data_IF_429703077454
#
_entry.id   IF_429703077454
#
_cell.length_a   1.000
_cell.length_b   1.000
_cell.length_c   1.000
_cell.angle_alpha   90.00
_cell.angle_beta   90.00
_cell.angle_gamma   90.00
#
_symmetry.space_group_name_H-M   'P 1'
#
loop_
_entity.id
_entity.type
_entity.pdbx_description
1 polymer ?
#
# COMPACT_ATOMS: atom_id res chain seq x y z
N UNK A 1 -35.12 -16.97 27.21
CA UNK A 1 -36.32 -16.53 27.20
C UNK A 1 -36.56 -14.96 27.16
N UNK A 2 -35.37 -14.21 26.24
CA UNK A 2 -35.42 -12.87 26.68
C UNK A 2 -36.24 -12.44 25.06
N UNK A 3 -36.27 -13.02 24.13
CA UNK A 3 -36.05 -13.14 22.75
C UNK A 3 -38.25 -12.92 22.43
N UNK A 4 -38.80 -13.45 23.27
CA UNK A 4 -40.47 -13.25 23.45
C UNK A 4 -41.08 -12.14 23.89
N UNK A 5 -40.41 -11.36 24.89
CA UNK A 5 -41.13 -10.81 25.15
C UNK A 5 -41.04 -9.08 24.75
N UNK A 6 -40.09 -9.34 23.98
CA UNK A 6 -39.25 -8.13 23.06
C UNK A 6 -40.47 -8.00 21.68
N UNK A 7 -40.93 -9.18 21.22
CA UNK A 7 -41.73 -9.41 20.27
C UNK A 7 -43.60 -8.77 20.21
N UNK A 8 -43.52 -8.83 21.98
CA UNK A 8 -45.13 -8.67 22.50
C UNK A 8 -44.71 -6.98 22.27
N UNK A 9 -44.04 -6.55 23.12
CA UNK A 9 -43.51 -4.70 23.17
C UNK A 9 -43.90 -4.21 21.32
N UNK A 10 -42.97 -4.62 20.74
CA UNK A 10 -43.31 -4.19 19.20
C UNK A 10 -44.81 -4.15 18.53
N UNK A 11 -45.81 -4.69 18.92
CA UNK A 11 -46.67 -5.04 17.99
C UNK A 11 -47.75 -3.88 19.05
N UNK A 12 -47.75 -3.08 20.16
CA UNK A 12 -48.36 -2.55 20.46
C UNK A 12 -47.86 -0.83 20.80
N UNK A 13 -47.00 -0.84 20.40
CA UNK A 13 -46.53 1.00 20.26
C UNK A 13 -46.46 1.44 19.13
N UNK A 14 -47.57 2.55 18.59
CA UNK A 14 -47.83 3.03 17.78
C UNK A 14 -46.94 4.19 17.16
N UNK A 15 -46.72 4.34 15.92
CA UNK A 15 -45.46 5.10 15.06
C UNK A 15 -44.53 5.98 15.80
N UNK A 16 -43.53 6.04 15.55
CA UNK A 16 -42.33 7.00 15.36
C UNK A 16 -41.40 6.65 14.40
N UNK A 17 -40.38 7.82 14.08
CA UNK A 17 -39.84 7.46 12.52
C UNK A 17 -38.22 7.17 13.13
N UNK A 18 -37.87 6.73 14.18
CA UNK A 18 -36.89 6.17 14.55
C UNK A 18 -36.99 4.76 14.64
N UNK A 19 -38.13 4.16 14.37
CA UNK A 19 -37.81 2.82 14.03
C UNK A 19 -37.89 2.29 12.90
N UNK A 20 -38.19 2.89 11.73
CA UNK A 20 -37.32 2.77 10.27
C UNK A 20 -36.01 2.95 10.08
N UNK A 21 -35.40 3.82 10.39
CA UNK A 21 -33.83 3.64 10.31
C UNK A 21 -33.25 2.26 11.08
N UNK A 22 -33.83 2.03 12.36
CA UNK A 22 -33.22 1.08 13.40
C UNK A 22 -33.87 -0.39 12.57
N UNK A 23 -34.63 -0.92 11.79
CA UNK A 23 -35.06 -1.62 10.79
C UNK A 23 -34.23 -1.57 9.34
N UNK A 24 -33.66 -0.86 8.89
CA UNK A 24 -32.74 -0.46 7.87
C UNK A 24 -31.71 -1.00 8.40
N UNK A 25 -30.99 -0.57 9.47
CA UNK A 25 -29.74 -0.96 10.08
C UNK A 25 -29.87 -2.20 10.24
N UNK A 26 -30.69 -3.23 10.76
CA UNK A 26 -30.90 -4.35 10.79
C UNK A 26 -31.01 -5.37 9.63
N UNK A 27 -31.59 -4.90 8.45
CA UNK A 27 -31.80 -5.31 7.71
C UNK A 27 -30.47 -5.41 7.01
N UNK A 28 -29.97 -4.11 7.06
CA UNK A 28 -28.30 -4.34 6.18
C UNK A 28 -27.43 -5.51 7.40
N UNK A 29 -27.54 -5.98 8.61
CA UNK A 29 -27.30 -6.67 9.77
C UNK A 29 -27.87 -8.42 9.49
N UNK A 30 -28.32 -8.30 8.58
CA UNK A 30 -28.95 -9.56 8.35
C UNK A 30 -28.40 -10.18 7.23
N UNK A 31 -27.94 -9.38 6.20
CA UNK A 31 -27.21 -9.52 4.74
C UNK A 31 -25.81 -9.78 5.41
N UNK A 32 -25.29 -9.60 6.29
CA UNK A 32 -23.62 -9.76 6.85
C UNK A 32 -23.35 -11.59 7.27
N UNK A 33 -24.31 -12.15 6.99
CA UNK A 33 -24.58 -13.70 7.47
C UNK A 33 -24.67 -14.86 6.19
N UNK A 34 -24.16 -14.21 5.10
CA UNK A 34 -24.18 -14.74 3.45
C UNK A 34 -23.07 -14.54 2.45
N UNK A 35 -21.41 -14.88 2.25
CA UNK A 35 -20.95 -15.81 1.69
C UNK A 35 -20.43 -15.13 0.45
N UNK A 36 -20.15 -13.84 0.83
CA UNK A 36 -19.47 -12.88 0.13
C UNK A 36 -18.12 -12.49 0.78
N UNK A 37 -17.45 -12.84 0.88
CA UNK A 37 -15.52 -12.35 1.42
C UNK A 37 -15.86 -10.60 0.90
N UNK A 38 -16.80 -10.08 1.54
CA UNK A 38 -16.26 -8.31 1.07
C UNK A 38 -14.64 -8.30 1.48
N UNK A 39 -13.92 -7.76 0.33
CA UNK A 39 -12.26 -6.87 0.81
C UNK A 39 -11.94 -5.95 1.44
N UNK A 40 -11.19 -6.25 2.65
CA UNK A 40 -11.42 -5.41 3.99
C UNK A 40 -10.86 -4.01 2.87
N UNK A 41 -11.34 -3.37 3.41
CA UNK A 41 -10.80 -1.86 3.22
C UNK A 41 -9.51 -1.47 3.54
N UNK A 42 -8.84 -1.02 2.97
CA UNK A 42 -7.49 -0.94 3.47
C UNK A 42 -7.13 0.67 3.35
N UNK A 43 -7.36 1.66 2.35
CA UNK A 43 -7.29 3.30 2.50
C UNK A 43 -8.50 3.95 1.93
N UNK A 44 -8.90 4.48 2.69
CA UNK A 44 -10.28 5.85 1.95
C UNK A 44 -9.90 7.18 1.88
N UNK A 45 -10.02 7.34 0.52
CA UNK A 45 -9.45 8.80 0.45
C UNK A 45 -10.55 9.14 -0.01
N UNK A 46 -10.94 10.72 0.57
CA UNK A 46 -12.68 11.52 0.91
C UNK A 46 -12.18 12.56 0.40
N UNK A 47 -12.45 13.64 -0.72
CA UNK A 47 -12.24 15.02 -1.10
C UNK A 47 -10.71 15.57 -1.38
N UNK A 48 -9.74 14.33 -1.21
CA UNK A 48 -8.83 15.60 -0.90
C UNK A 48 -8.11 16.29 -2.56
N UNK A 49 -7.78 17.03 -1.81
CA UNK A 49 -6.69 18.37 -2.75
C UNK A 49 -5.19 18.40 -2.33
N UNK A 50 -4.75 18.59 -2.98
CA UNK A 50 -3.31 18.56 -2.97
C UNK A 50 -2.94 20.00 -4.21
N UNK A 51 -2.10 21.17 -3.41
CA UNK A 51 -1.91 22.46 -4.56
C UNK A 51 0.02 22.64 -3.97
N UNK A 52 0.87 22.94 -4.72
CA UNK A 52 1.96 23.38 -4.38
C UNK A 52 2.19 25.26 -4.92
N UNK A 53 2.12 25.71 -3.92
CA UNK A 53 1.91 27.23 -3.67
C UNK A 53 0.51 27.60 -3.98
N UNK A 54 0.50 28.69 -5.59
CA UNK A 54 -0.56 28.65 -6.10
C UNK A 54 -1.59 27.84 -7.03
N UNK A 55 -0.49 26.73 -7.11
CA UNK A 55 -0.76 26.14 -8.57
C UNK A 55 -1.54 24.30 -7.88
N UNK A 56 -2.79 24.56 -7.97
CA UNK A 56 -3.48 22.79 -7.72
C UNK A 56 -3.38 21.81 -8.66
N UNK A 57 -2.48 20.77 -8.11
CA UNK A 57 -2.51 19.40 -8.69
C UNK A 57 -3.32 18.52 -8.41
N UNK A 58 -3.87 18.14 -7.33
CA UNK A 58 -4.72 17.33 -6.69
C UNK A 58 -5.86 18.20 -6.56
N UNK A 59 -7.21 17.78 -6.67
CA UNK A 59 -8.97 18.35 -6.48
C UNK A 59 -9.77 17.44 -6.40
N UNK A 60 -10.15 17.20 -5.25
CA UNK A 60 -11.48 16.08 -5.39
C UNK A 60 -11.29 15.13 -5.67
N UNK A 61 -10.72 14.29 -4.83
CA UNK A 61 -9.72 13.00 -5.37
C UNK A 61 -11.21 12.44 -4.08
N UNK A 62 -11.89 11.40 -4.70
CA UNK A 62 -12.04 9.93 -4.25
C UNK A 62 -11.28 8.85 -4.64
N UNK A 63 -11.00 8.03 -3.70
CA UNK A 63 -10.64 6.41 -3.80
C UNK A 63 -10.53 5.94 -2.86
N UNK A 64 -11.01 4.30 -3.00
CA UNK A 64 -11.07 3.31 -1.83
C UNK A 64 -10.20 2.31 -2.47
N UNK A 65 -9.33 1.89 -2.02
CA UNK A 65 -8.21 1.08 -2.44
C UNK A 65 -8.60 -0.17 -0.80
N UNK A 66 -8.81 -1.40 -1.59
CA UNK A 66 -9.19 -2.50 -0.88
C UNK A 66 -7.91 -3.70 -0.73
N UNK A 67 -8.31 -4.48 0.11
CA UNK A 67 -7.15 -5.95 0.23
C UNK A 67 -7.35 -6.06 -1.38
N UNK A 68 -5.82 -6.99 -1.64
CA UNK A 68 -5.86 -7.52 -3.10
C UNK A 68 -6.31 -6.72 -4.29
N UNK A 69 -6.57 -5.84 -4.45
CA UNK A 69 -6.27 -4.59 -5.41
C UNK A 69 -5.21 -4.72 -5.79
N UNK A 70 -5.08 -4.59 -7.39
CA UNK A 70 -3.91 -4.00 -8.48
C UNK A 70 -4.59 -2.56 -9.16
N UNK A 71 -3.93 -1.83 -8.68
CA UNK A 71 -4.22 -0.08 -9.03
C UNK A 71 -3.22 0.28 -9.88
N UNK A 72 -3.15 0.37 -11.54
CA UNK A 72 -2.59 1.19 -12.21
C UNK A 72 -2.96 2.37 -12.55
N UNK A 73 -1.94 3.61 -11.84
CA UNK A 73 -2.06 4.83 -11.97
C UNK A 73 -1.67 4.97 -12.89
N UNK A 74 -2.30 6.16 -14.03
CA UNK A 74 -1.81 6.55 -15.38
C UNK A 74 -2.23 7.70 -15.94
N UNK A 75 -1.88 8.69 -16.92
CA UNK A 75 -2.20 9.98 -17.13
C UNK A 75 -1.48 10.62 -17.65
N UNK A 76 -1.27 11.85 -18.27
CA UNK A 76 -0.34 12.09 -19.08
C UNK A 76 0.85 12.97 -18.42
N UNK A 77 2.04 13.43 -18.88
CA UNK A 77 3.04 14.21 -18.15
C UNK A 77 2.86 15.32 -17.17
N UNK A 78 3.16 15.11 -16.08
CA UNK A 78 2.78 16.40 -15.36
C UNK A 78 1.47 15.89 -14.55
N UNK A 79 0.30 15.23 -15.07
CA UNK A 79 -0.80 15.18 -14.80
C UNK A 79 -0.96 14.65 -13.28
N UNK A 80 -0.09 14.74 -12.12
CA UNK A 80 -0.19 14.53 -10.41
C UNK A 80 0.46 13.37 -10.25
N UNK A 81 0.58 12.26 -11.01
CA UNK A 81 0.41 10.94 -10.74
C UNK A 81 1.08 10.30 -9.70
N UNK A 82 2.84 10.89 -9.70
CA UNK A 82 3.46 10.71 -8.35
C UNK A 82 3.09 11.71 -7.23
N UNK A 83 2.40 12.61 -7.64
CA UNK A 83 2.02 13.51 -6.55
C UNK A 83 0.80 13.03 -5.80
N UNK A 84 -0.02 12.06 -6.36
CA UNK A 84 -1.44 11.37 -6.01
C UNK A 84 -0.86 9.79 -4.93
N UNK A 85 0.42 9.41 -5.62
CA UNK A 85 0.65 8.29 -5.01
C UNK A 85 1.49 8.90 -3.37
N UNK A 86 2.04 9.88 -3.21
CA UNK A 86 2.90 10.42 -2.53
C UNK A 86 1.95 11.05 -1.44
N UNK A 87 0.96 11.83 -1.81
CA UNK A 87 0.22 12.13 -1.11
C UNK A 87 -0.79 11.08 -0.48
N UNK A 88 -1.12 10.33 -1.18
CA UNK A 88 -1.81 8.93 0.13
C UNK A 88 -0.58 7.94 0.33
N UNK A 89 0.62 8.44 -0.13
CA UNK A 89 1.49 7.63 0.94
C UNK A 89 1.81 8.04 2.74
N UNK A 90 2.41 9.18 2.39
CA UNK A 90 2.67 10.76 2.90
C UNK A 90 1.52 11.41 4.22
N UNK A 91 0.14 10.83 3.77
CA UNK A 91 -1.02 11.78 4.07
C UNK A 91 -0.48 13.03 4.14
N UNK A 92 -0.05 13.88 3.22
CA UNK A 92 0.26 14.94 2.87
C UNK A 92 -1.17 15.94 1.94
N UNK A 93 -2.09 15.57 1.99
CA UNK A 93 -3.44 16.59 1.66
C UNK A 93 -3.24 18.03 2.00
N UNK A 94 -3.88 18.89 1.74
CA UNK A 94 -4.44 19.97 1.90
C UNK A 94 -5.72 20.41 2.54
N UNK A 95 -6.88 19.46 2.19
CA UNK A 95 -7.77 19.46 1.90
C UNK A 95 -8.22 17.66 2.08
N UNK A 96 -9.48 17.58 2.52
CA UNK A 96 -10.24 16.09 2.99
C UNK A 96 -9.42 15.35 4.04
N UNK A 97 -9.66 13.92 4.05
CA UNK A 97 -9.21 13.26 4.29
C UNK A 97 -8.58 11.67 3.77
N UNK A 98 -7.80 11.49 4.53
CA UNK A 98 -6.95 9.82 4.37
C UNK A 98 -6.92 8.73 5.37
N UNK A 99 -7.93 7.82 5.23
CA UNK A 99 -7.65 7.29 6.59
C UNK A 99 -7.02 5.88 5.72
N UNK A 100 -6.62 5.27 6.81
CA UNK A 100 -6.04 3.38 6.68
C UNK A 100 -6.61 2.79 7.84
N UNK A 101 -6.65 1.48 7.06
CA UNK A 101 -7.12 0.67 8.13
C UNK A 101 -6.59 0.50 9.55
N UNK A 102 -6.91 0.48 10.86
CA UNK A 102 -5.64 0.02 11.56
C UNK A 102 -5.22 -1.07 11.64
N UNK A 103 -3.22 -0.25 12.22
CA UNK A 103 -2.33 -1.48 12.17
C UNK A 103 -1.88 -1.81 10.68
N UNK A 104 -1.92 -1.26 9.39
CA UNK A 104 -1.74 -1.64 8.63
C UNK A 104 -0.33 -1.74 7.96
N UNK A 105 0.61 -2.54 7.31
CA UNK A 105 1.89 -2.33 6.72
C UNK A 105 1.83 -1.65 5.15
N UNK A 106 2.60 -0.69 5.22
CA UNK A 106 2.84 -0.23 3.76
C UNK A 106 3.85 -0.06 3.92
N UNK A 107 4.14 -0.35 2.16
CA UNK A 107 5.83 -0.72 1.91
C UNK A 107 5.70 0.64 0.31
N UNK A 108 6.67 1.51 0.53
CA UNK A 108 7.11 2.05 -0.70
C UNK A 108 8.40 1.58 -1.17
N UNK A 109 8.16 1.32 -2.50
CA UNK A 109 9.59 0.77 -3.44
C UNK A 109 9.69 2.23 -4.20
N UNK A 110 11.12 2.80 -4.41
CA UNK A 110 11.22 4.04 -4.76
C UNK A 110 12.09 3.36 -5.87
N UNK A 111 12.41 4.11 -6.79
CA UNK A 111 13.34 4.19 -7.79
C UNK A 111 14.85 3.61 -7.77
N UNK A 112 15.42 2.28 -8.09
CA UNK A 112 16.50 1.80 -7.08
C UNK A 112 17.53 2.79 -6.84
N UNK A 113 17.52 3.19 -5.30
CA UNK A 113 18.34 3.41 -5.03
C UNK A 113 19.93 3.06 -5.65
N UNK A 114 21.16 3.77 -5.11
CA UNK A 114 22.80 3.41 -5.88
C UNK A 114 22.65 2.57 -4.55
N UNK A 115 23.58 1.32 -4.98
CA UNK A 115 23.69 -0.09 -3.97
C UNK A 115 25.30 0.25 -3.88
N UNK A 116 25.40 0.58 -2.37
CA UNK A 116 27.01 0.69 -2.04
C UNK A 116 27.89 -0.18 -2.59
N UNK A 117 28.92 -0.30 -3.59
CA UNK A 117 29.70 -0.92 -4.37
C UNK A 117 30.77 -1.25 -3.27
N UNK A 118 31.03 -1.00 -2.25
CA UNK A 118 31.89 -1.61 -1.72
C UNK A 118 31.12 -2.90 -0.56
N UNK A 119 30.20 -2.49 -0.39
CA UNK A 119 29.39 -3.18 0.67
C UNK A 119 29.58 -5.15 -0.01
N UNK A 120 28.92 -5.84 0.90
CA UNK A 120 28.67 -7.27 0.48
C UNK A 120 27.52 -7.28 0.33
N UNK A 121 26.86 -8.90 -0.84
CA UNK A 121 25.36 -8.56 -1.24
C UNK A 121 25.23 -9.05 0.19
N UNK A 122 25.48 -10.25 0.60
CA UNK A 122 24.74 -10.19 2.52
C UNK A 122 24.34 -8.38 2.93
N UNK A 123 25.09 -7.64 3.14
CA UNK A 123 25.00 -6.20 3.72
C UNK A 123 24.02 -5.54 3.41
N UNK A 124 23.88 -5.75 1.82
CA UNK A 124 22.90 -5.12 0.97
C UNK A 124 21.21 -5.23 1.83
N UNK A 125 21.42 -6.89 1.40
CA UNK A 125 19.89 -7.48 1.38
C UNK A 125 19.56 -6.84 2.60
N UNK A 126 20.62 -7.07 3.80
CA UNK A 126 20.32 -6.91 5.78
C UNK A 126 20.13 -5.53 5.63
N UNK A 127 20.76 -4.55 4.47
CA UNK A 127 20.19 -3.49 5.05
C UNK A 127 19.05 -2.98 4.81
N UNK A 128 18.35 -2.74 6.05
CA UNK A 128 16.85 -2.87 6.43
C UNK A 128 16.04 -2.01 5.80
N UNK A 129 14.87 -1.71 5.16
CA UNK A 129 14.48 -0.80 4.53
C UNK A 129 14.35 0.83 5.21
N UNK A 130 13.94 1.94 4.81
CA UNK A 130 13.76 3.15 5.88
C UNK A 130 12.45 2.92 7.08
N UNK A 131 11.75 2.07 6.28
CA UNK A 131 10.50 2.22 7.58
C UNK A 131 11.21 1.32 8.46
N UNK A 132 11.97 0.40 8.37
CA UNK A 132 12.40 -0.51 9.31
C UNK A 132 13.49 0.67 10.66
N UNK A 133 14.30 1.38 9.86
CA UNK A 133 14.78 2.52 10.49
C UNK A 133 14.01 3.01 11.30
N UNK A 134 12.90 3.76 10.54
CA UNK A 134 12.34 4.64 11.57
C UNK A 134 11.37 3.98 12.45
N UNK A 135 10.82 2.77 12.48
CA UNK A 135 10.35 2.27 13.66
C UNK A 135 10.87 1.45 15.03
N UNK A 136 12.74 1.54 14.22
CA UNK A 136 13.78 1.07 15.34
C UNK A 136 14.17 2.65 16.38
N UNK A 137 14.16 3.44 15.27
CA UNK A 137 14.10 5.29 15.78
C UNK A 137 13.25 5.86 16.58
N UNK A 138 12.04 4.83 16.42
CA UNK A 138 11.09 5.35 17.09
C UNK A 138 10.65 4.95 18.02
N UNK A 139 10.83 3.23 18.62
CA UNK A 139 10.99 2.75 19.55
C UNK A 139 12.25 3.44 20.39
N UNK A 140 13.30 3.26 20.18
CA UNK A 140 14.45 4.03 20.74
C UNK A 140 14.03 5.44 21.26
N UNK A 141 13.28 5.83 20.46
CA UNK A 141 13.06 7.47 21.58
C UNK A 141 11.61 7.68 22.43
N UNK A 142 10.90 6.39 22.02
CA UNK A 142 10.04 6.39 23.34
C UNK A 142 10.62 5.67 24.30
N UNK A 143 11.71 4.44 24.29
CA UNK A 143 12.61 3.94 24.98
C UNK A 143 13.68 4.82 26.09
N UNK A 144 13.75 6.33 25.52
CA UNK A 144 14.53 7.43 25.65
C UNK A 144 13.86 7.96 26.71
N UNK A 145 12.34 7.97 26.17
CA UNK A 145 11.16 9.05 27.29
C UNK A 145 11.10 8.44 28.10
N UNK A 146 10.84 6.91 28.36
CA UNK A 146 10.65 5.82 29.82
C UNK A 146 11.64 5.65 30.54
N UNK A 147 13.46 6.50 29.75
CA UNK A 147 14.31 6.45 30.95
C UNK A 147 14.09 7.54 32.19
N UNK A 148 13.14 8.93 31.40
CA UNK A 148 13.05 10.01 32.40
C UNK A 148 11.61 9.28 33.17
N UNK A 149 11.90 9.48 34.66
CA UNK A 149 10.76 9.50 35.64
C UNK A 149 9.58 9.99 35.44
N UNK A 150 9.79 11.49 34.91
CA UNK A 150 8.31 12.20 34.72
C UNK A 150 7.62 11.67 33.69
N UNK A 151 8.43 10.61 32.69
CA UNK A 151 7.57 10.26 31.65
C UNK A 151 6.08 10.11 32.13
N UNK A 152 6.08 9.19 33.42
CA UNK A 152 4.90 8.42 34.45
C UNK A 152 3.73 9.40 34.69
N UNK A 153 4.34 11.37 35.08
CA UNK A 153 3.53 12.06 35.01
C UNK A 153 2.43 12.28 34.18
N UNK A 154 2.29 11.84 32.82
CA UNK A 154 1.68 12.37 31.56
C UNK A 154 0.75 11.35 31.25
N UNK A 155 0.62 10.93 29.77
CA UNK A 155 0.00 10.33 29.28
C UNK A 155 0.64 10.00 28.76
N UNK A 156 0.88 8.33 29.49
CA UNK A 156 1.59 7.70 29.16
C UNK A 156 1.68 6.48 28.86
N UNK A 157 -0.35 6.29 28.92
CA UNK A 157 -0.89 4.80 28.62
C UNK A 157 -0.71 4.92 26.90
N UNK A 158 -0.88 5.95 26.47
CA UNK A 158 -1.04 5.91 24.91
C UNK A 158 0.65 5.62 24.10
N UNK A 159 1.16 6.33 24.62
CA UNK A 159 2.75 6.06 24.21
C UNK A 159 2.77 4.67 24.43
N UNK A 160 2.36 3.71 25.42
CA UNK A 160 2.86 2.18 25.26
C UNK A 160 2.07 1.75 24.62
N UNK A 161 0.85 1.57 24.36
CA UNK A 161 0.08 1.52 23.59
C UNK A 161 0.56 1.00 22.14
N UNK A 162 1.10 2.53 21.92
CA UNK A 162 1.79 3.05 20.33
C UNK A 162 3.07 1.68 20.50
N UNK A 163 3.86 2.30 21.50
CA UNK A 163 5.13 1.19 21.99
C UNK A 163 5.19 -0.27 21.94
N UNK A 164 3.75 -1.00 22.11
CA UNK A 164 3.61 -2.32 21.98
C UNK A 164 3.08 -2.73 20.44
N UNK A 165 2.59 -1.89 19.86
CA UNK A 165 1.90 -1.80 18.23
C UNK A 165 3.54 -2.00 17.75
N UNK A 166 3.91 -1.12 17.58
CA UNK A 166 5.90 -1.29 16.99
C UNK A 166 6.62 -2.41 17.43
N UNK A 167 6.71 -2.71 18.52
CA UNK A 167 7.37 -4.12 18.76
C UNK A 167 6.89 -5.09 18.63
N UNK A 168 5.32 -5.13 18.33
CA UNK A 168 4.75 -6.10 17.88
C UNK A 168 4.85 -6.49 16.32
N UNK A 169 4.70 -4.85 15.43
CA UNK A 169 5.33 -4.88 13.75
C UNK A 169 6.92 -5.53 13.82
N UNK A 170 7.81 -4.93 14.47
CA UNK A 170 9.19 -5.06 14.41
C UNK A 170 9.34 -6.95 14.48
N UNK A 171 8.77 -7.57 15.54
CA UNK A 171 8.43 -8.43 16.03
C UNK A 171 7.93 -9.14 14.97
N UNK A 172 7.11 -8.81 14.44
CA UNK A 172 6.31 -9.85 12.93
C UNK A 172 7.40 -9.80 11.54
N UNK A 173 8.40 -9.38 11.21
CA UNK A 173 9.11 -8.46 10.55
C UNK A 173 11.10 -8.32 11.07
N UNK A 174 11.17 -8.86 11.88
CA UNK A 174 12.51 -9.72 12.41
C UNK A 174 13.01 -11.12 12.79
N UNK A 175 13.74 -11.48 11.71
CA UNK A 175 14.37 -11.97 11.92
C UNK A 175 14.61 -13.86 11.44
N UNK A 176 13.74 -14.21 11.48
CA UNK A 176 13.79 -16.05 11.25
C UNK A 176 13.62 -16.28 9.60
N UNK A 177 13.53 -15.12 8.98
CA UNK A 177 12.96 -15.84 7.63
C UNK A 177 13.46 -14.62 6.50
N UNK A 178 13.98 -13.85 6.98
CA UNK A 178 14.97 -12.37 5.93
C UNK A 178 15.52 -13.26 5.36
N UNK A 179 17.32 -14.39 6.21
CA UNK A 179 18.11 -14.82 4.99
C UNK A 179 17.48 -15.64 4.00
N UNK A 180 16.06 -16.45 4.40
CA UNK A 180 15.69 -17.41 3.55
C UNK A 180 14.79 -16.90 2.21
N UNK A 181 14.14 -15.75 2.83
CA UNK A 181 13.32 -14.58 1.74
C UNK A 181 14.71 -14.52 0.68
N UNK A 182 15.69 -13.67 1.10
CA UNK A 182 16.84 -12.72 0.18
C UNK A 182 17.14 -14.06 -0.71
N UNK A 183 17.32 -15.53 -0.21
CA UNK A 183 18.41 -16.07 -0.91
C UNK A 183 17.17 -16.90 -1.97
N UNK A 184 16.15 -16.65 -1.47
CA UNK A 184 14.72 -17.31 -2.77
C UNK A 184 14.59 -16.37 -3.88
N UNK A 185 14.83 -14.98 -3.63
CA UNK A 185 14.22 -13.70 -4.42
C UNK A 185 15.45 -13.55 -5.21
N UNK A 186 16.72 -13.73 -4.50
CA UNK A 186 18.37 -13.73 -5.41
C UNK A 186 17.92 -14.52 -6.42
N UNK A 187 17.80 -16.08 -6.13
CA UNK A 187 17.72 -17.33 -6.68
C UNK A 187 16.70 -16.90 -7.97
N UNK A 188 15.68 -16.62 -7.92
CA UNK A 188 14.50 -16.43 -8.79
C UNK A 188 14.93 -15.33 -10.16
N UNK A 189 15.65 -14.03 -9.13
CA UNK A 189 16.37 -13.61 -10.02
C UNK A 189 17.72 -13.62 -10.64
N UNK A 190 18.22 -15.15 -10.42
CA UNK A 190 19.35 -15.42 -11.15
C UNK A 190 20.91 -15.38 -10.64
N UNK A 191 20.45 -14.59 -9.29
CA UNK A 191 21.98 -14.15 -8.73
C UNK A 191 22.50 -15.06 -7.46
N UNK A 192 22.01 -16.25 -7.19
CA UNK A 192 22.28 -17.37 -6.47
C UNK A 192 23.28 -17.97 -6.77
N UNK A 193 23.68 -17.96 -7.92
CA UNK A 193 25.73 -18.14 -8.10
C UNK A 193 26.66 -17.70 -7.70
N UNK A 194 26.31 -16.43 -7.25
CA UNK A 194 27.38 -15.18 -6.03
C UNK A 194 27.41 -15.67 -5.09
N UNK A 195 28.22 -15.62 -4.16
CA UNK A 195 28.35 -15.83 -2.86
C UNK A 195 27.66 -14.96 -2.10
N UNK A 196 27.48 -14.53 -1.08
CA UNK A 196 26.84 -13.87 -0.26
C UNK A 196 27.85 -12.91 0.10
N UNK A 197 28.97 -13.03 0.67
CA UNK A 197 30.32 -12.35 1.11
C UNK A 197 31.00 -11.98 -0.64
N UNK A 198 30.69 -11.74 -1.39
CA UNK A 198 30.93 -11.06 -2.41
C UNK A 198 30.64 -9.50 -2.85
N UNK A 199 31.80 -8.98 -2.73
CA UNK A 199 31.37 -7.57 -3.09
C UNK A 199 30.59 -6.96 -4.12
N UNK A 200 29.58 -5.77 -4.05
CA UNK A 200 28.65 -5.34 -5.08
C UNK A 200 29.16 -5.21 -6.42
N UNK A 201 30.33 -4.43 -6.37
CA UNK A 201 31.87 -3.71 -7.39
C UNK A 201 31.44 -4.44 -8.27
N UNK A 202 31.95 -6.22 -7.76
CA UNK A 202 31.88 -7.29 -8.74
C UNK A 202 30.46 -7.39 -10.21
N UNK A 203 29.60 -7.31 -9.47
CA UNK A 203 28.43 -7.33 -10.20
C UNK A 203 28.48 -6.33 -11.67
N UNK A 204 27.88 -6.83 -12.60
CA UNK A 204 27.48 -6.00 -13.72
C UNK A 204 26.17 -5.15 -13.53
N UNK A 205 26.30 -4.48 -14.12
CA UNK A 205 24.66 -2.87 -13.90
C UNK A 205 23.57 -3.74 -13.95
N UNK A 206 23.38 -4.66 -14.58
CA UNK A 206 22.05 -5.09 -14.22
C UNK A 206 21.97 -6.28 -13.37
N UNK A 207 23.01 -6.56 -13.12
CA UNK A 207 23.00 -7.63 -11.89
C UNK A 207 22.99 -6.62 -10.23
N UNK A 208 23.72 -5.83 -10.68
CA UNK A 208 23.47 -4.40 -9.40
C UNK A 208 21.55 -4.20 -9.43
N UNK A 209 21.01 -4.02 -10.58
CA UNK A 209 19.77 -3.21 -10.30
C UNK A 209 18.70 -5.00 -9.72
N UNK A 210 18.93 -5.90 -10.13
CA UNK A 210 18.66 -6.90 -9.66
C UNK A 210 18.63 -7.22 -8.12
N UNK A 211 20.05 -6.98 -7.48
CA UNK A 211 19.99 -7.07 -6.33
C UNK A 211 19.14 -5.72 -5.82
N UNK A 212 19.56 -4.68 -6.32
CA UNK A 212 18.52 -3.33 -5.47
C UNK A 212 17.03 -3.94 -5.33
N UNK A 213 16.41 -4.19 -6.62
CA UNK A 213 15.12 -4.91 -6.68
C UNK A 213 14.68 -5.99 -5.37
N UNK A 214 15.50 -6.87 -5.64
CA UNK A 214 15.28 -8.20 -4.50
C UNK A 214 15.15 -7.66 -2.96
N UNK A 215 16.83 -6.63 -2.54
CA UNK A 215 17.01 -5.70 -1.16
C UNK A 215 15.30 -5.39 -1.05
N UNK A 216 14.52 -4.55 -2.12
CA UNK A 216 13.14 -3.56 -1.76
C UNK A 216 12.28 -4.72 -1.05
N UNK A 217 12.33 -5.93 -1.94
CA UNK A 217 12.01 -6.84 -1.83
C UNK A 217 11.09 -7.79 -0.44
N UNK A 218 12.75 -7.97 0.15
CA UNK A 218 13.07 -9.06 1.02
C UNK A 218 12.36 -8.45 2.41
N UNK A 219 12.04 -7.53 2.41
CA UNK A 219 10.98 -6.59 3.52
C UNK A 219 9.62 -6.69 3.96
N UNK A 220 8.92 -7.51 2.21
CA UNK A 220 7.21 -6.86 1.79
C UNK A 220 6.64 -8.37 2.99
N UNK A 221 7.10 -9.28 3.89
CA UNK A 221 6.20 -10.38 4.79
C UNK A 221 5.59 -9.19 5.14
N UNK A 222 4.18 -9.40 4.63
CA UNK A 222 2.67 -8.91 5.21
C UNK A 222 2.64 -7.75 5.20
N UNK A 223 3.19 -6.91 4.47
CA UNK A 223 2.47 -5.89 3.48
C UNK A 223 1.34 -5.86 3.73
N UNK A 224 0.41 -5.03 3.83
CA UNK A 224 -0.64 -5.05 3.19
C UNK A 224 -1.25 -3.67 2.03
N UNK A 225 -0.39 -3.22 1.84
CA UNK A 225 -0.34 -2.08 0.58
C UNK A 225 0.89 -1.68 0.64
N UNK A 226 1.16 -1.86 -1.19
CA UNK A 226 2.52 -1.57 -1.62
C UNK A 226 2.47 -0.16 -2.54
N UNK A 227 3.41 0.70 -2.14
CA UNK A 227 3.59 2.01 -3.79
C UNK A 227 4.61 1.67 -4.43
N UNK A 228 4.51 1.44 -5.63
CA UNK A 228 5.40 1.65 -6.89
C UNK A 228 5.25 2.76 -7.88
N UNK A 229 6.64 3.42 -8.04
CA UNK A 229 6.95 4.22 -8.67
C UNK A 229 7.57 4.42 -9.77
N UNK A 230 7.41 3.95 -11.21
CA UNK A 230 8.07 3.76 -12.92
C UNK A 230 9.21 2.31 -12.09
N UNK A 231 8.44 1.17 -11.27
CA UNK A 231 9.36 0.10 -11.21
C UNK A 231 9.70 -0.61 -12.14
N UNK A 232 9.90 -0.48 -13.31
CA UNK A 232 9.97 -1.11 -14.81
C UNK A 232 11.26 -0.07 -15.06
N UNK A 233 11.39 0.87 -14.61
CA UNK A 233 12.44 1.76 -15.29
C UNK A 233 13.76 1.46 -15.13
N UNK A 234 14.84 1.14 -15.90
CA UNK A 234 16.08 0.73 -16.29
C UNK A 234 16.01 -0.78 -16.33
N UNK A 235 15.00 -1.77 -15.73
CA UNK A 235 15.34 -3.34 -16.26
C UNK A 235 15.20 -3.55 -17.45
N UNK A 236 15.95 -5.16 -17.61
CA UNK A 236 15.95 -5.80 -18.78
C UNK A 236 14.47 -6.58 -18.62
N UNK A 237 13.94 -7.07 -20.00
CA UNK A 237 13.03 -7.89 -20.04
C UNK A 237 12.94 -9.40 -19.08
N UNK A 238 14.16 -9.92 -19.02
CA UNK A 238 13.87 -11.04 -17.71
C UNK A 238 13.09 -10.17 -16.13
N UNK A 239 13.78 -9.02 -15.93
CA UNK A 239 13.82 -8.99 -14.71
C UNK A 239 12.10 -8.60 -14.74
N UNK A 240 12.17 -7.80 -15.98
CA UNK A 240 10.44 -7.23 -15.92
C UNK A 240 9.58 -8.45 -15.90
N UNK A 241 9.79 -9.54 -16.48
CA UNK A 241 8.72 -10.72 -16.79
C UNK A 241 8.46 -11.20 -14.97
N UNK A 242 10.02 -11.00 -14.32
CA UNK A 242 10.05 -11.54 -12.89
C UNK A 242 9.38 -10.75 -11.84
N UNK A 243 9.24 -9.25 -12.35
CA UNK A 243 8.11 -8.35 -10.95
C UNK A 243 7.33 -8.92 -11.85
N UNK A 244 6.79 -9.04 -12.87
CA UNK A 244 4.89 -9.02 -13.38
C UNK A 244 4.49 -10.48 -11.96
N UNK A 245 5.24 -11.39 -12.29
CA UNK A 245 5.19 -12.51 -11.64
C UNK A 245 5.32 -12.37 -10.31
N UNK A 246 5.87 -12.00 -9.54
CA UNK A 246 6.27 -11.19 -8.71
C UNK A 246 5.09 -10.42 -7.81
N UNK A 247 4.55 -9.52 -8.63
CA UNK A 247 3.36 -8.84 -7.86
C UNK A 247 1.93 -9.33 -8.67
N UNK A 248 1.88 -9.75 -8.85
CA UNK A 248 0.96 -10.80 -9.34
C UNK A 248 0.46 -11.89 -8.12
N UNK A 249 1.81 -12.34 -7.27
CA UNK A 249 1.66 -13.07 -6.53
C UNK A 249 1.14 -12.76 -4.84
N UNK A 250 1.81 -11.25 -4.95
CA UNK A 250 1.70 -10.38 -3.95
C UNK A 250 0.23 -10.25 -3.62
N UNK A 251 -0.01 -10.58 -2.02
CA UNK A 251 -1.61 -10.77 -1.53
C UNK A 251 -2.11 -9.12 -1.29
N UNK A 252 -1.17 -8.33 -0.82
CA UNK A 252 -1.56 -6.88 -0.19
C UNK A 252 -2.16 -5.92 -1.68
N UNK A 253 -2.69 -4.80 -1.34
CA UNK A 253 -2.75 -3.89 -2.29
C UNK A 253 -1.87 -3.49 -2.58
N UNK A 254 -1.87 -3.07 -4.16
CA UNK A 254 -0.92 -2.56 -4.99
C UNK A 254 -1.48 -1.29 -5.87
N UNK A 255 -0.34 -0.17 -5.55
CA UNK A 255 -1.04 0.80 -6.10
C UNK A 255 0.72 1.42 -7.12
N UNK A 256 0.30 1.16 -8.53
CA UNK A 256 1.26 1.31 -9.50
C UNK A 256 1.44 2.88 -10.41
N UNK A 257 2.20 3.39 -10.66
CA UNK A 257 2.79 4.22 -11.37
C UNK A 257 3.37 3.89 -12.73
N UNK A 258 3.35 3.72 -13.78
CA UNK A 258 4.24 3.32 -14.84
C UNK A 258 3.72 3.99 -16.29
N UNK A 259 4.83 4.08 -16.88
CA UNK A 259 4.31 4.21 -18.25
C UNK A 259 4.38 3.46 -19.18
N UNK A 260 4.41 1.88 -18.65
CA UNK A 260 4.94 0.40 -19.35
C UNK A 260 3.63 -0.08 -19.11
N UNK A 261 3.00 0.48 -20.96
CA UNK A 261 1.25 -0.32 -21.19
C UNK A 261 1.55 -1.59 -21.02
N UNK A 262 1.94 -2.45 -20.98
CA UNK A 262 2.22 -3.83 -21.40
C UNK A 262 2.16 -4.29 -20.04
N UNK A 263 3.06 -4.39 -19.04
CA UNK A 263 3.17 -4.35 -17.66
C UNK A 263 1.88 -3.75 -16.87
N UNK A 264 1.13 -2.79 -17.30
CA UNK A 264 -0.47 -2.43 -16.19
C UNK A 264 -1.46 -3.30 -16.63
N UNK A 265 -1.39 -3.87 -18.44
CA UNK A 265 -2.12 -4.52 -18.92
C UNK A 265 -2.03 -6.36 -18.22
N UNK A 266 -0.66 -6.37 -17.63
CA UNK A 266 -0.19 -8.16 -17.14
C UNK A 266 -0.65 -7.97 -15.57
N UNK A 267 -0.35 -6.50 -15.10
CA UNK A 267 -0.48 -6.75 -13.78
C UNK A 267 -1.54 -6.24 -12.83
N UNK A 268 -2.26 -4.91 -13.57
CA UNK A 268 -3.01 -4.26 -12.66
C UNK A 268 -4.76 -4.72 -13.25
N UNK A 269 -5.48 -5.07 -12.39
CA UNK A 269 -6.90 -5.05 -12.37
C UNK A 269 -7.88 -4.19 -12.49
N UNK A 270 -7.44 -2.94 -11.92
CA UNK A 270 -7.92 -1.44 -12.14
C UNK A 270 -7.02 -0.54 -12.51
N UNK A 271 -7.69 0.75 -13.27
CA UNK A 271 -6.83 1.78 -13.57
C UNK A 271 -7.26 2.92 -12.96
N UNK A 272 -6.44 3.73 -12.86
CA UNK A 272 -6.98 5.33 -12.30
C UNK A 272 -6.53 5.77 -12.52
N UNK A 273 -7.37 6.88 -13.60
CA UNK A 273 -6.18 8.08 -14.73
C UNK A 273 -6.80 9.29 -14.06
N UNK A 274 -5.85 9.82 -13.73
CA UNK A 274 -5.70 11.55 -13.82
C UNK A 274 -5.63 12.13 -14.30
N UNK A 275 -6.60 12.89 -14.77
CA UNK A 275 -6.55 13.78 -16.15
C UNK A 275 -7.46 15.38 -15.44
N UNK A 276 -7.30 16.20 -15.27
CA UNK A 276 -7.51 17.76 -15.34
C UNK A 276 -8.34 17.74 -13.65
N UNK A 277 -7.00 17.55 -12.98
CA UNK A 277 -6.87 17.22 -11.61
C UNK A 277 -7.45 16.57 -10.72
N UNK A 278 -8.31 15.14 -11.48
CA UNK A 278 -9.28 14.46 -10.48
C UNK A 278 -8.85 12.99 -10.85
N UNK A 279 -9.39 11.99 -10.02
CA UNK A 279 -9.10 10.88 -10.27
C UNK A 279 -10.33 9.88 -10.67
N UNK A 280 -9.86 9.17 -11.91
CA UNK A 280 -11.18 8.82 -12.47
C UNK A 280 -11.17 6.89 -12.67
N UNK A 281 -11.87 5.93 -11.76
CA UNK A 281 -11.54 5.06 -11.48
C UNK A 281 -12.25 4.02 -12.87
N UNK A 282 -11.42 3.09 -13.04
CA UNK A 282 -11.71 2.12 -14.46
C UNK A 282 -11.45 1.18 -13.83
N UNK A 283 -12.73 -0.05 -13.82
CA UNK A 283 -12.69 -1.28 -13.71
C UNK A 283 -11.52 -1.79 -14.62
N UNK A 284 -10.54 -2.74 -14.74
CA UNK A 284 -9.93 -3.87 -15.54
C UNK A 284 -8.47 -3.55 -16.06
N UNK A 285 -7.86 -4.42 -16.14
CA UNK A 285 -6.56 -3.80 -17.16
C UNK A 285 -6.18 -3.13 -17.70
N UNK A 286 -5.42 -2.55 -18.74
CA UNK A 286 -5.18 -1.28 -19.46
C UNK A 286 -5.78 -1.41 -20.63
N UNK A 287 -5.76 -2.36 -21.21
CA UNK A 287 -6.31 -2.64 -22.51
C UNK A 287 -8.18 -2.39 -22.26
N UNK A 288 -8.65 -2.66 -21.05
CA UNK A 288 -10.06 -2.53 -20.81
C UNK A 288 -10.30 -1.61 -20.41
N UNK A 289 -9.13 -0.56 -20.06
CA UNK A 289 -9.41 0.81 -19.53
C UNK A 289 -9.69 1.61 -21.01
N UNK A 290 -8.53 1.44 -21.55
CA UNK A 290 -8.95 2.15 -23.31
C UNK A 290 -9.59 2.17 -23.97
N UNK A 291 -10.39 1.18 -23.88
CA UNK A 291 -11.63 0.31 -24.64
C UNK A 291 -12.99 1.26 -23.92
N UNK A 292 -13.26 1.52 -22.64
CA UNK A 292 -14.40 2.25 -21.93
C UNK A 292 -13.25 3.58 -22.00
N UNK A 293 -12.92 4.00 -21.83
CA UNK A 293 -12.36 5.62 -22.08
C UNK A 293 -13.25 5.95 -23.68
N UNK A 294 -12.84 5.23 -24.71
CA UNK A 294 -13.37 5.68 -26.04
C UNK A 294 -14.70 5.66 -26.22
N UNK A 295 -15.41 4.62 -26.09
CA UNK A 295 -16.51 4.36 -25.56
C UNK A 295 -17.30 5.61 -24.89
N UNK A 296 -16.90 6.45 -24.26
CA UNK A 296 -17.27 6.88 -22.81
C UNK A 296 -17.23 8.73 -23.59
N UNK A 297 -15.95 8.64 -24.37
CA UNK A 297 -15.67 9.86 -25.21
C UNK A 297 -16.45 10.26 -26.03
N UNK A 298 -16.78 9.07 -27.26
CA UNK A 298 -17.72 8.84 -28.25
C UNK A 298 -18.98 9.22 -27.68
N UNK A 299 -19.67 8.64 -26.67
CA UNK A 299 -20.68 8.73 -26.23
C UNK A 299 -20.66 10.27 -25.55
N UNK A 300 -20.62 11.31 -25.56
CA UNK A 300 -19.75 12.94 -24.98
C UNK A 300 -19.95 13.57 -26.16
N UNK A 301 -19.22 12.97 -27.68
CA UNK A 301 -19.22 14.05 -28.86
C UNK A 301 -20.29 13.61 -29.05
#
# INVERSE_FOLDING_TARGET
>A
MGWMMWRWWIKHTKANNTITHAIQFMRGAQRRINGEHMARQLINIEGVDRSFGPVDVLVDINLLVQDGDRIGIVGHNGAGKTTLLNTISEQSQDVGEIDYAPGIRIAYLTQIRDIDSDSTIEEELGRKGRQFQELEEEIAAIEAQMADPAFYDGDWEGVMERYSELQQTLGASGGGNVASIAKSTLARLGLDKHPMDMKVSKLSGGEKAKLALARQLVGLAGVDVMFLDEPTNHLDIETTEWLEAFLKDFKGAQLIVSHDRYFLDQVCTRIVEVDNLRAWPWKGNYSQFLRQKVATEAALG
#
